data_IF_613207178461
#
_entry.id   IF_613207178461
#
_cell.length_a   1.000
_cell.length_b   1.000
_cell.length_c   1.000
_cell.angle_alpha   90.00
_cell.angle_beta   90.00
_cell.angle_gamma   90.00
#
_symmetry.space_group_name_H-M   'P 1'
#
loop_
_entity.id
_entity.type
_entity.pdbx_description
1 polymer ?
#
# COMPACT_ATOMS: atom_id res chain seq x y z
N UNK A 1 -22.82 -9.16 -7.67
CA UNK A 1 -22.03 -9.98 -6.92
C UNK A 1 -21.00 -9.29 -6.23
N UNK A 2 -20.83 -9.77 -5.09
CA UNK A 2 -20.13 -8.62 -4.02
C UNK A 2 -18.48 -8.86 -4.32
N UNK A 3 -18.24 -7.87 -4.60
CA UNK A 3 -16.87 -7.00 -5.09
C UNK A 3 -15.57 -8.27 -4.09
N UNK A 4 -14.09 -9.07 -4.48
CA UNK A 4 -13.58 -9.39 -3.50
C UNK A 4 -12.79 -9.01 -2.17
N UNK A 5 -12.75 -7.25 -2.60
CA UNK A 5 -12.40 -6.62 -1.48
C UNK A 5 -13.60 -6.21 -0.04
N UNK A 6 -14.77 -6.46 -0.74
CA UNK A 6 -16.13 -7.00 0.09
C UNK A 6 -16.29 -7.72 1.06
N UNK A 7 -15.56 -8.81 0.32
CA UNK A 7 -15.85 -10.31 1.29
C UNK A 7 -14.71 -10.10 2.54
N UNK A 8 -13.35 -9.62 2.24
CA UNK A 8 -12.76 -8.54 3.05
C UNK A 8 -12.76 -8.00 4.02
N UNK A 9 -14.25 -6.73 3.57
CA UNK A 9 -14.09 -5.91 4.88
C UNK A 9 -15.23 -6.45 5.57
N UNK A 10 -15.38 -5.26 6.79
CA UNK A 10 -15.77 -6.09 8.17
C UNK A 10 -15.84 -6.54 9.27
N UNK A 11 -16.43 -6.61 10.53
CA UNK A 11 -15.73 -6.47 11.95
C UNK A 11 -15.43 -7.66 11.85
N UNK A 12 -13.49 -8.07 12.35
CA UNK A 12 -12.79 -8.54 12.41
C UNK A 12 -12.06 -9.34 11.45
N UNK A 13 -12.27 -8.70 10.00
CA UNK A 13 -11.70 -8.81 8.99
C UNK A 13 -10.53 -8.11 8.63
N UNK A 14 -9.79 -8.23 7.54
CA UNK A 14 -8.44 -7.75 7.33
C UNK A 14 -8.74 -6.31 6.63
N UNK A 15 -9.78 -5.94 5.94
CA UNK A 15 -9.99 -4.85 5.17
C UNK A 15 -11.27 -4.10 6.19
N UNK A 16 -10.96 -2.79 6.74
CA UNK A 16 -12.07 -1.82 7.14
C UNK A 16 -12.05 -0.80 6.17
N UNK A 17 -13.66 -0.84 6.01
CA UNK A 17 -13.85 0.27 4.80
C UNK A 17 -13.90 1.61 5.50
N UNK A 18 -13.27 2.25 4.61
CA UNK A 18 -12.71 3.61 4.99
C UNK A 18 -12.98 4.49 3.44
N UNK A 19 -13.15 5.71 4.05
CA UNK A 19 -13.83 6.72 2.05
C UNK A 19 -12.40 6.77 1.90
N UNK A 20 -11.51 7.14 0.85
CA UNK A 20 -10.54 8.16 0.46
C UNK A 20 -9.97 8.98 1.25
N UNK A 21 -8.79 9.34 1.57
CA UNK A 21 -9.07 10.60 1.70
C UNK A 21 -7.91 11.30 0.47
N UNK A 22 -7.94 12.13 -0.12
CA UNK A 22 -7.51 12.43 -1.43
C UNK A 22 -5.66 12.98 -0.92
N UNK A 23 -5.46 13.70 0.07
CA UNK A 23 -4.23 13.92 0.61
C UNK A 23 -3.24 12.55 0.88
N UNK A 24 -4.16 11.85 1.53
CA UNK A 24 -3.52 10.85 1.97
C UNK A 24 -2.99 10.01 0.67
N UNK A 25 -4.09 9.90 0.05
CA UNK A 25 -3.97 9.20 -1.57
C UNK A 25 -2.46 9.42 -2.41
N UNK A 26 -2.20 10.94 -2.44
CA UNK A 26 -1.70 11.49 -3.35
C UNK A 26 -0.09 11.27 -2.46
N UNK A 27 -0.39 11.29 -1.42
CA UNK A 27 1.13 11.49 -0.59
C UNK A 27 1.88 9.96 -0.65
N UNK A 28 0.56 8.77 -0.53
CA UNK A 28 0.92 7.71 -0.60
C UNK A 28 2.09 7.45 -2.41
N UNK A 29 0.85 7.57 -3.27
CA UNK A 29 2.20 7.96 -4.56
C UNK A 29 3.27 8.49 -4.88
N UNK A 30 2.64 9.48 -4.34
CA UNK A 30 4.44 10.16 -4.43
C UNK A 30 5.65 9.36 -3.36
N UNK A 31 5.12 9.34 -2.41
CA UNK A 31 6.33 8.40 -1.34
C UNK A 31 6.41 7.16 -2.18
N UNK A 32 5.82 6.50 -2.47
CA UNK A 32 5.99 4.69 -3.11
C UNK A 32 6.80 5.03 -4.28
N UNK A 33 6.21 6.47 -5.36
CA UNK A 33 7.41 6.49 -6.65
C UNK A 33 8.67 7.13 -6.10
N UNK A 34 9.09 7.60 -5.44
CA UNK A 34 10.15 8.48 -5.01
C UNK A 34 11.16 7.28 -4.18
N UNK A 35 10.67 6.20 -3.37
CA UNK A 35 10.81 5.05 -3.18
C UNK A 35 11.56 3.93 -4.33
N UNK A 36 10.57 3.92 -4.66
CA UNK A 36 10.80 2.89 -5.97
C UNK A 36 11.78 3.66 -6.91
N UNK A 37 11.79 4.61 -7.35
CA UNK A 37 13.40 5.62 -7.95
C UNK A 37 14.51 5.05 -6.77
N UNK A 38 14.57 5.48 -6.05
CA UNK A 38 15.74 5.01 -4.93
C UNK A 38 16.44 3.95 -5.35
N UNK A 39 15.24 3.20 -4.42
CA UNK A 39 15.78 1.33 -4.64
C UNK A 39 16.33 1.22 -6.11
N UNK A 40 16.41 1.56 -7.01
CA UNK A 40 17.13 1.72 -7.89
C UNK A 40 18.70 2.16 -7.94
N UNK A 41 18.85 3.10 -6.85
CA UNK A 41 19.96 3.20 -6.92
C UNK A 41 21.05 2.19 -6.69
N UNK A 42 22.55 2.36 -7.04
CA UNK A 42 23.05 0.93 -7.18
C UNK A 42 24.46 1.64 -6.23
N UNK A 43 24.37 2.51 -5.67
CA UNK A 43 25.85 3.34 -4.46
C UNK A 43 24.81 2.41 -3.41
N UNK A 44 23.77 2.40 -3.10
CA UNK A 44 23.13 1.89 -1.81
C UNK A 44 23.53 0.13 -1.37
N UNK A 45 24.09 -0.02 -0.37
CA UNK A 45 23.76 -1.41 0.39
C UNK A 45 22.25 -1.96 -0.46
N UNK A 46 22.28 -3.55 -0.39
CA UNK A 46 21.47 -4.27 -1.29
C UNK A 46 20.19 -4.29 0.11
N UNK A 47 20.55 -4.11 1.72
CA UNK A 47 19.50 -4.12 2.60
C UNK A 47 18.52 -3.28 2.43
N UNK A 48 19.37 -1.71 2.19
CA UNK A 48 18.59 -0.17 2.07
C UNK A 48 18.02 -0.10 0.27
N UNK A 49 18.60 -0.97 -0.13
CA UNK A 49 18.18 -1.06 -1.68
C UNK A 49 16.48 -2.18 -1.90
N UNK A 50 16.59 -3.07 -0.61
CA UNK A 50 15.36 -4.03 -0.61
C UNK A 50 14.25 -3.37 0.32
N UNK A 51 14.50 -2.44 1.69
CA UNK A 51 13.64 -1.83 2.34
C UNK A 51 13.05 -0.40 1.66
N UNK A 52 13.93 0.09 0.37
CA UNK A 52 13.04 1.17 0.12
C UNK A 52 12.14 0.40 -1.40
N UNK A 53 12.57 -0.64 -1.76
CA UNK A 53 11.42 -1.16 -2.32
C UNK A 53 10.63 -1.97 -2.14
N UNK A 54 9.87 -2.32 -0.95
CA UNK A 54 9.39 -3.14 0.01
C UNK A 54 8.63 -1.98 0.63
N UNK A 55 8.96 -0.52 1.50
CA UNK A 55 8.10 0.30 1.51
C UNK A 55 7.74 1.06 0.29
N UNK A 56 8.29 1.21 -0.84
CA UNK A 56 7.27 1.36 -2.21
C UNK A 56 6.22 0.60 -2.68
N UNK A 57 5.86 -0.94 -2.39
CA UNK A 57 4.98 -1.59 -2.92
C UNK A 57 3.82 -1.32 -1.83
N UNK A 58 4.64 -1.57 -0.67
CA UNK A 58 3.92 -1.21 0.41
C UNK A 58 2.57 0.08 0.36
N UNK A 59 3.28 0.79 -0.07
CA UNK A 59 2.68 2.63 -0.26
C UNK A 59 1.82 2.64 -1.50
N UNK A 60 2.29 1.74 -2.60
CA UNK A 60 0.88 1.83 -3.82
C UNK A 60 0.03 0.92 -3.34
N UNK A 61 0.48 -0.42 -2.98
CA UNK A 61 -0.91 -1.12 -2.79
C UNK A 61 -1.49 -0.40 -1.82
N UNK A 62 -1.43 -0.02 -1.17
CA UNK A 62 -2.18 0.83 0.03
C UNK A 62 -3.10 2.06 -0.52
N UNK A 63 -2.18 2.32 -1.41
CA UNK A 63 -2.95 4.22 -2.33
C UNK A 63 -4.28 2.91 -3.02
N UNK A 64 -4.09 2.26 -3.33
CA UNK A 64 -4.80 1.21 -4.12
C UNK A 64 -5.86 0.82 -3.22
N UNK A 65 -6.01 0.15 -2.59
CA UNK A 65 -6.77 -0.14 -1.30
C UNK A 65 -7.69 1.11 -0.84
N UNK A 66 -6.56 2.32 -0.84
CA UNK A 66 -7.74 3.73 -0.57
C UNK A 66 -8.38 4.53 -1.59
N UNK A 67 -8.13 4.03 -2.89
CA UNK A 67 -8.92 4.45 -3.62
C UNK A 67 -10.14 3.48 -4.02
N UNK A 68 -10.24 2.68 -3.43
CA UNK A 68 -10.98 1.47 -3.52
C UNK A 68 -12.20 1.99 -2.29
N UNK A 69 -11.61 2.47 -0.96
CA UNK A 69 -12.64 2.93 -0.22
C UNK A 69 -12.13 1.71 1.01
N UNK A 70 -11.34 1.54 1.05
CA UNK A 70 -10.66 0.10 2.65
C UNK A 70 -8.99 0.70 2.60
N UNK A 71 -9.02 0.20 3.98
CA UNK A 71 -7.68 0.53 5.02
C UNK A 71 -7.77 -1.02 5.38
N UNK A 72 -6.18 -1.78 5.18
CA UNK A 72 -5.29 -2.20 5.69
C UNK A 72 -5.28 -2.42 6.84
N UNK A 73 -5.76 -3.08 7.87
CA UNK A 73 -5.73 -3.63 9.32
C UNK A 73 -4.37 -3.58 9.69
N UNK A 74 -3.67 -4.29 8.90
CA UNK A 74 -2.02 -4.60 8.99
C UNK A 74 -1.18 -4.47 8.26
N UNK A 75 -0.11 -3.94 7.84
CA UNK A 75 0.76 -3.55 6.53
C UNK A 75 1.03 -4.98 5.45
N UNK A 76 1.13 -6.09 6.09
CA UNK A 76 1.01 -7.27 5.21
C UNK A 76 -0.15 -7.56 4.42
N UNK A 77 -1.27 -6.85 4.81
CA UNK A 77 -2.41 -7.22 3.87
C UNK A 77 -2.39 -6.77 2.35
N UNK A 78 -1.81 -5.70 2.07
CA UNK A 78 -1.52 -4.90 1.18
C UNK A 78 -0.32 -6.17 -0.25
N UNK A 79 0.08 -7.40 0.35
CA UNK A 79 0.62 -8.14 -0.25
C UNK A 79 -0.04 -9.77 -0.35
N UNK A 80 -1.51 -10.05 0.44
CA UNK A 80 -1.82 -10.92 0.14
C UNK A 80 -3.11 -11.18 -1.25
N UNK A 81 -2.67 -12.46 -1.93
CA UNK A 81 -3.91 -11.92 -3.07
C UNK A 81 -4.74 -12.86 -2.71
#
# INVERSE_FOLDING_TARGET
>A
MTSPLENLAGTGKPLAAEPMDAAEFEGLLRSGTARLVDARNASLALESRFDLAYNAAHALCLAALRRQGYRARHRYIVFQA
#
